data_IF_913264599150
#
_entry.id   IF_913264599150
#
_cell.length_a   1.000
_cell.length_b   1.000
_cell.length_c   1.000
_cell.angle_alpha   90.00
_cell.angle_beta   90.00
_cell.angle_gamma   90.00
#
_symmetry.space_group_name_H-M   'P 1'
#
loop_
_entity.id
_entity.type
_entity.pdbx_description
1 polymer ?
#
# COMPACT_ATOMS: atom_id res chain seq x y z
N UNK A 1 1.48 5.01 -16.10
CA UNK A 1 1.41 3.22 -16.42
C UNK A 1 1.99 2.45 -15.55
N UNK A 2 2.81 3.19 -14.46
CA UNK A 2 3.18 2.51 -13.23
C UNK A 2 2.67 1.75 -13.03
N UNK A 3 1.31 1.68 -12.40
CA UNK A 3 0.38 0.75 -11.69
C UNK A 3 -0.03 -0.16 -12.10
N UNK A 4 -0.07 -0.04 -13.20
CA UNK A 4 -0.45 -0.94 -14.62
C UNK A 4 -0.04 -2.36 -14.71
N UNK A 5 1.47 -1.78 -14.92
CA UNK A 5 2.54 -2.98 -14.66
C UNK A 5 3.03 -3.13 -13.76
N UNK A 6 2.87 -3.09 -12.53
CA UNK A 6 3.13 -3.48 -10.63
C UNK A 6 2.03 -4.44 -11.11
N UNK A 7 0.79 -4.34 -11.31
CA UNK A 7 -0.36 -5.03 -10.99
C UNK A 7 -0.60 -6.29 -12.00
N UNK A 8 0.09 -6.14 -13.41
CA UNK A 8 0.19 -7.18 -14.33
C UNK A 8 1.22 -8.03 -13.48
N UNK A 9 2.79 -8.07 -13.10
CA UNK A 9 3.44 -8.84 -12.28
C UNK A 9 3.04 -9.49 -11.27
N UNK A 10 1.69 -8.93 -10.12
CA UNK A 10 1.73 -9.24 -9.56
C UNK A 10 0.60 -10.00 -9.83
N UNK A 11 -0.40 -10.29 -10.92
CA UNK A 11 -1.70 -10.82 -11.14
C UNK A 11 -0.78 -12.50 -12.23
N UNK A 12 0.43 -12.15 -12.72
CA UNK A 12 1.60 -13.14 -13.23
C UNK A 12 1.67 -13.94 -12.28
N UNK A 13 2.00 -13.25 -11.03
CA UNK A 13 2.92 -14.22 -10.01
C UNK A 13 2.33 -14.53 -9.09
N UNK A 14 0.70 -14.42 -8.96
CA UNK A 14 0.00 -14.70 -8.06
C UNK A 14 -0.96 -16.02 -8.73
N UNK A 15 -0.85 -17.21 -8.00
CA UNK A 15 -1.61 -18.83 -8.89
C UNK A 15 -3.11 -18.22 -9.06
N UNK A 16 -3.75 -17.73 -7.95
CA UNK A 16 -5.37 -17.59 -7.75
C UNK A 16 -5.59 -16.68 -8.97
N UNK A 17 -5.12 -15.71 -9.76
CA UNK A 17 -5.60 -15.19 -10.69
C UNK A 17 -5.58 -16.31 -12.02
N UNK A 18 -4.54 -17.07 -12.17
CA UNK A 18 -4.84 -18.13 -13.33
C UNK A 18 -4.29 -17.62 -14.55
N UNK A 19 -3.43 -16.29 -14.23
CA UNK A 19 -2.98 -15.50 -15.80
C UNK A 19 -1.08 -15.92 -15.56
N UNK A 20 -0.60 -17.15 -15.32
CA UNK A 20 0.53 -17.54 -15.16
C UNK A 20 0.68 -17.68 -17.19
N UNK A 21 1.85 -16.59 -17.35
CA UNK A 21 2.38 -17.08 -18.58
C UNK A 21 1.62 -15.58 -19.29
N UNK A 22 0.28 -15.04 -19.12
CA UNK A 22 -0.11 -14.46 -19.95
C UNK A 22 0.86 -13.12 -20.16
N UNK A 23 0.58 -12.69 -21.48
CA UNK A 23 1.17 -11.68 -22.08
C UNK A 23 0.61 -10.12 -21.90
N UNK A 24 1.66 -8.62 -21.89
CA UNK A 24 1.66 -7.37 -21.07
C UNK A 24 0.45 -6.72 -22.03
N UNK A 25 0.31 -7.02 -23.16
CA UNK A 25 -0.76 -6.22 -24.33
C UNK A 25 -2.26 -7.10 -24.01
N UNK A 26 -2.36 -7.92 -23.52
CA UNK A 26 -4.02 -8.69 -23.09
C UNK A 26 -3.85 -8.50 -21.89
N UNK A 27 -2.95 -8.31 -20.86
CA UNK A 27 -3.55 -7.26 -19.45
C UNK A 27 -3.69 -6.32 -19.67
N UNK A 28 -3.22 -5.12 -20.35
CA UNK A 28 -3.09 -3.92 -20.73
C UNK A 28 -4.85 -3.67 -21.28
N UNK A 29 -5.02 -4.26 -21.90
CA UNK A 29 -6.47 -4.09 -22.55
C UNK A 29 -7.41 -4.52 -21.29
N UNK A 30 -7.23 -5.66 -20.20
CA UNK A 30 -8.38 -6.08 -19.22
C UNK A 30 -7.99 -4.71 -18.40
N UNK A 31 -6.89 -4.13 -17.96
CA UNK A 31 -6.69 -3.23 -17.04
C UNK A 31 -7.38 -1.53 -17.51
N UNK A 32 -7.52 -1.31 -19.04
CA UNK A 32 -7.90 -0.27 -19.08
C UNK A 32 -9.83 -0.19 -19.77
N UNK A 33 -10.22 -2.03 -19.58
CA UNK A 33 -11.68 -2.18 -19.88
C UNK A 33 -12.21 -2.30 -18.15
N UNK A 34 -11.19 -1.78 -17.37
CA UNK A 34 -11.45 -2.09 -15.85
C UNK A 34 -12.36 -3.99 -15.49
N UNK A 35 -11.32 -4.71 -16.15
CA UNK A 35 -11.50 -5.82 -15.83
C UNK A 35 -10.66 -7.17 -15.34
N UNK A 36 -9.92 -5.84 -14.52
CA UNK A 36 -9.08 -6.50 -13.71
C UNK A 36 -9.93 -6.43 -12.16
N UNK A 37 -8.88 -7.11 -10.97
CA UNK A 37 -9.37 -7.05 -9.53
C UNK A 37 -9.63 -5.33 -8.97
N UNK A 38 -10.27 -5.40 -8.28
CA UNK A 38 -11.10 -4.21 -7.99
C UNK A 38 -11.88 -2.93 -9.24
N UNK A 39 -11.91 -3.57 -10.22
CA UNK A 39 -12.25 -2.89 -10.96
C UNK A 39 -11.51 -1.94 -11.43
N UNK A 40 -12.42 -0.49 -12.47
CA UNK A 40 -11.63 0.22 -13.22
C UNK A 40 -10.91 1.38 -12.01
N UNK A 41 -9.56 1.80 -12.88
CA UNK A 41 -8.57 2.34 -12.09
C UNK A 41 -9.25 3.44 -11.39
N UNK A 42 -9.33 4.56 -12.38
CA UNK A 42 -9.79 5.63 -12.53
C UNK A 42 -10.98 6.15 -12.11
N UNK A 43 -11.97 5.23 -12.10
CA UNK A 43 -13.23 5.13 -11.15
C UNK A 43 -13.07 5.50 -9.40
N UNK A 44 -12.17 4.23 -9.41
CA UNK A 44 -11.54 4.38 -8.04
C UNK A 44 -10.73 5.77 -7.56
N UNK A 45 -9.43 5.73 -8.55
CA UNK A 45 -8.77 7.13 -7.88
C UNK A 45 -10.07 8.47 -7.82
N UNK A 46 -10.83 8.56 -8.94
CA UNK A 46 -11.50 9.79 -9.05
C UNK A 46 -12.13 9.81 -7.92
N UNK A 47 -13.31 8.70 -7.42
CA UNK A 47 -14.11 9.03 -6.68
C UNK A 47 -13.45 9.44 -5.10
N UNK A 48 -11.94 8.87 -4.78
CA UNK A 48 -11.45 9.30 -3.54
C UNK A 48 -10.46 10.42 -3.82
N UNK A 49 -10.19 11.35 -5.08
CA UNK A 49 -9.63 12.38 -5.42
C UNK A 49 -10.58 13.30 -4.75
N UNK A 50 -12.15 12.87 -5.01
CA UNK A 50 -12.41 14.03 -4.54
C UNK A 50 -12.77 14.41 -3.31
N UNK A 51 -12.48 13.19 -2.30
CA UNK A 51 -12.04 13.00 -0.58
C UNK A 51 -10.96 13.91 -0.50
N UNK A 52 -9.99 14.13 -0.92
CA UNK A 52 -8.48 14.48 -0.86
C UNK A 52 -8.30 15.98 0.16
N UNK A 53 -9.23 16.48 0.18
CA UNK A 53 -9.14 17.47 1.31
C UNK A 53 -9.94 17.35 2.63
N UNK A 54 -11.02 15.70 2.60
CA UNK A 54 -11.53 15.46 3.91
C UNK A 54 -10.64 15.68 5.04
N UNK A 55 -11.19 16.06 6.50
CA UNK A 55 -10.09 15.74 7.50
C UNK A 55 -9.62 14.60 8.10
N UNK A 56 -10.18 13.37 7.39
CA UNK A 56 -10.04 11.73 8.10
C UNK A 56 -9.26 11.13 6.69
N UNK A 57 -8.98 12.27 5.77
CA UNK A 57 -8.30 11.27 5.01
C UNK A 57 -6.92 11.79 4.44
N UNK A 58 -5.85 10.40 4.17
CA UNK A 58 -4.71 11.51 3.26
C UNK A 58 -4.06 11.20 2.04
N UNK A 59 -4.32 12.14 1.23
CA UNK A 59 -4.09 12.32 -0.23
C UNK A 59 -1.98 11.85 0.10
N UNK A 60 -1.71 11.28 -0.49
CA UNK A 60 -0.39 10.83 -0.71
C UNK A 60 0.07 10.08 -2.12
N UNK A 61 1.06 10.08 -2.73
CA UNK A 61 1.26 9.60 -4.45
C UNK A 61 2.81 8.49 -4.13
N UNK A 62 2.74 7.83 -4.62
CA UNK A 62 3.76 6.92 -4.67
C UNK A 62 5.09 7.45 -5.01
N UNK A 63 5.04 8.79 -5.62
CA UNK A 63 6.18 9.54 -6.27
C UNK A 63 6.64 10.58 -4.98
N UNK A 64 5.96 11.00 -4.41
CA UNK A 64 5.68 11.60 -3.25
C UNK A 64 7.02 10.77 -2.21
N UNK A 65 6.43 10.05 -1.89
CA UNK A 65 7.11 8.61 -1.10
C UNK A 65 8.44 8.43 -1.65
N UNK A 66 9.19 7.89 -2.66
CA UNK A 66 9.93 7.94 -3.29
C UNK A 66 10.80 9.00 -3.02
N UNK A 67 10.24 10.41 -3.97
CA UNK A 67 11.35 11.62 -3.61
C UNK A 67 11.85 12.38 -2.02
N UNK A 68 10.94 11.77 -1.29
CA UNK A 68 11.18 12.05 -0.02
C UNK A 68 10.61 11.20 1.05
N UNK A 69 11.15 10.07 1.67
CA UNK A 69 10.90 9.41 2.31
C UNK A 69 10.18 9.47 4.01
N UNK A 70 11.31 10.32 4.26
CA UNK A 70 11.43 11.31 5.80
C UNK A 70 10.09 11.99 5.93
N UNK A 71 9.77 12.85 4.73
CA UNK A 71 8.70 14.19 5.17
C UNK A 71 7.62 13.55 5.37
N UNK A 72 7.46 12.07 4.06
CA UNK A 72 5.90 11.62 3.80
C UNK A 72 5.98 10.60 4.92
N UNK A 73 6.86 10.20 6.07
CA UNK A 73 6.31 9.35 6.98
C UNK A 73 5.90 10.36 7.98
N UNK A 74 6.74 11.55 8.40
CA UNK A 74 6.30 12.11 9.69
C UNK A 74 4.85 13.04 9.17
N UNK A 75 4.47 13.00 7.96
CA UNK A 75 3.02 13.54 7.49
C UNK A 75 1.98 12.30 7.51
N UNK A 76 2.84 11.03 7.51
CA UNK A 76 1.31 9.55 7.92
C UNK A 76 1.51 9.81 9.31
N UNK A 77 2.62 10.32 10.12
CA UNK A 77 2.46 9.75 11.65
C UNK A 77 1.35 11.46 11.95
N UNK A 78 1.40 12.48 11.78
CA UNK A 78 1.39 13.20 11.83
C UNK A 78 -0.41 13.34 11.64
N UNK A 79 -1.12 12.37 10.35
CA UNK A 79 -2.20 12.46 9.74
C UNK A 79 -3.05 11.10 11.40
N UNK A 80 -2.33 10.52 11.87
CA UNK A 80 -2.61 9.35 12.65
C UNK A 80 -2.48 9.62 13.75
N UNK A 81 -1.66 10.25 14.03
CA UNK A 81 -1.87 11.33 15.41
C UNK A 81 -0.69 12.47 15.47
N UNK A 82 -0.59 13.32 16.16
CA UNK A 82 0.14 14.58 16.32
C UNK A 82 1.28 13.95 17.12
N UNK A 83 1.23 13.27 18.30
CA UNK A 83 1.98 12.43 19.33
C UNK A 83 2.90 11.32 18.68
N UNK A 84 2.72 11.01 17.54
CA UNK A 84 3.53 10.25 16.78
C UNK A 84 4.55 10.64 16.24
N UNK A 85 4.20 11.81 15.40
CA UNK A 85 5.12 12.80 14.38
C UNK A 85 6.15 13.31 15.91
N UNK A 86 5.22 13.85 16.93
CA UNK A 86 6.34 14.51 17.95
C UNK A 86 7.17 13.35 18.65
N UNK A 87 6.95 12.10 18.54
CA UNK A 87 8.05 10.98 19.26
C UNK A 87 9.51 10.90 18.37
N UNK A 88 8.40 11.08 16.69
CA UNK A 88 9.34 10.66 15.61
C UNK A 88 10.69 11.41 15.10
N UNK A 89 10.09 12.52 15.98
CA UNK A 89 11.46 13.83 15.77
C UNK A 89 11.72 13.66 17.17
N UNK A 90 11.47 13.29 18.06
CA UNK A 90 11.95 13.30 19.77
C UNK A 90 13.55 12.13 19.71
N UNK A 91 13.07 10.96 18.79
CA UNK A 91 14.17 10.20 18.35
C UNK A 91 13.91 9.70 17.32
N UNK A 92 15.53 9.78 16.53
CA UNK A 92 15.81 10.46 15.65
C UNK A 92 16.12 8.62 15.38
N UNK A 93 16.70 8.21 16.02
CA UNK A 93 16.83 6.26 15.90
C UNK A 93 15.78 5.48 15.76
N UNK A 94 14.64 5.78 16.20
CA UNK A 94 13.21 5.74 15.69
C UNK A 94 12.81 6.13 14.66
N UNK A 95 12.90 7.01 13.64
CA UNK A 95 12.50 7.78 12.77
C UNK A 95 13.75 7.08 11.69
N UNK A 96 14.59 6.71 12.00
CA UNK A 96 15.81 6.30 11.08
C UNK A 96 15.44 4.42 10.76
N UNK A 97 15.26 3.74 12.22
CA UNK A 97 14.75 2.60 11.95
C UNK A 97 13.26 2.14 11.07
N UNK A 98 11.78 3.26 11.09
CA UNK A 98 10.61 3.33 10.40
C UNK A 98 11.32 3.70 8.82
N UNK A 99 12.51 4.30 8.41
CA UNK A 99 12.56 4.89 7.28
C UNK A 99 13.54 3.86 6.57
N UNK A 100 14.31 2.74 7.42
CA UNK A 100 15.09 1.30 6.62
C UNK A 100 14.02 0.72 6.46
N UNK A 101 13.07 -0.03 7.81
CA UNK A 101 12.34 -1.03 8.02
C UNK A 101 11.19 -0.46 6.66
N UNK A 102 10.76 0.59 6.36
CA UNK A 102 9.65 0.74 5.29
C UNK A 102 10.43 0.72 3.67
N UNK A 103 11.65 1.00 3.88
CA UNK A 103 12.77 1.25 2.43
C UNK A 103 12.07 -0.43 1.66
N UNK A 104 12.20 -0.06 0.05
CA UNK A 104 12.10 -0.93 -0.91
C UNK A 104 13.22 -2.12 -0.49
N UNK A 105 14.19 -1.74 -0.38
CA UNK A 105 15.40 -2.50 0.14
C UNK A 105 15.25 -4.15 1.32
N UNK A 106 15.18 -3.53 2.35
CA UNK A 106 14.15 -4.46 3.26
C UNK A 106 13.17 -4.59 2.84
N UNK A 107 11.89 -4.19 2.47
CA UNK A 107 11.16 -5.10 2.39
C UNK A 107 11.28 -6.06 1.19
N UNK A 108 12.23 -5.86 0.20
CA UNK A 108 12.42 -6.94 -0.44
C UNK A 108 12.76 -8.34 -0.07
N UNK A 109 13.73 -7.89 0.61
CA UNK A 109 14.39 -9.51 1.45
C UNK A 109 13.16 -9.63 2.25
N UNK A 110 12.04 -9.32 3.17
CA UNK A 110 11.60 -9.43 4.03
C UNK A 110 10.07 -9.82 3.79
N UNK A 111 9.71 -9.52 2.37
CA UNK A 111 8.20 -10.04 1.81
C UNK A 111 7.60 -11.13 2.37
N UNK A 112 8.76 -12.49 2.17
CA UNK A 112 8.44 -14.09 2.10
C UNK A 112 7.91 -14.08 3.74
N UNK A 113 8.74 -13.60 4.22
CA UNK A 113 8.74 -14.01 5.89
C UNK A 113 7.36 -12.86 6.60
N UNK A 114 7.15 -12.10 6.17
CA UNK A 114 6.28 -10.43 6.48
C UNK A 114 4.63 -11.64 5.97
N UNK A 115 4.83 -12.26 4.54
CA UNK A 115 3.36 -12.96 4.39
C UNK A 115 3.21 -13.70 5.11
N UNK A 116 4.26 -14.65 5.46
CA UNK A 116 4.63 -16.10 6.63
C UNK A 116 3.63 -15.45 7.98
N UNK A 117 4.15 -14.45 8.02
CA UNK A 117 3.95 -13.96 9.32
C UNK A 117 2.54 -13.60 9.65
N UNK A 118 2.12 -12.61 8.71
CA UNK A 118 0.69 -12.25 8.56
C UNK A 118 -0.51 -13.72 8.31
N UNK A 119 -0.27 -14.58 7.61
CA UNK A 119 -0.59 -15.71 7.62
C UNK A 119 -0.56 -17.11 8.69
N UNK A 120 0.09 -16.27 9.39
CA UNK A 120 -0.09 -17.45 10.81
C UNK A 120 -0.72 -16.37 11.74
N UNK A 121 -0.87 -14.97 11.87
CA UNK A 121 -1.71 -14.60 12.43
C UNK A 121 -3.84 -15.38 12.80
N UNK A 122 -3.45 -15.45 13.98
CA UNK A 122 -5.10 -16.06 14.43
C UNK A 122 -6.24 -15.52 13.86
N UNK A 123 -6.86 -15.62 12.90
CA UNK A 123 -7.98 -14.94 12.54
C UNK A 123 -8.53 -14.41 13.10
N UNK A 124 -9.14 -14.81 14.77
CA UNK A 124 -9.55 -14.31 15.84
C UNK A 124 -8.90 -12.88 16.16
N UNK A 125 -7.76 -12.48 16.08
CA UNK A 125 -7.47 -11.55 16.51
C UNK A 125 -7.53 -9.93 15.42
N UNK A 126 -7.57 -10.54 13.98
CA UNK A 126 -8.28 -9.95 13.17
C UNK A 126 -9.90 -9.23 13.34
N UNK A 127 -10.37 -10.37 13.06
CA UNK A 127 -11.62 -10.71 13.49
C UNK A 127 -12.33 -9.59 14.42
N UNK A 128 -11.45 -9.80 15.47
CA UNK A 128 -12.15 -9.00 16.80
C UNK A 128 -11.68 -7.34 17.43
N UNK A 129 -10.87 -7.03 16.17
CA UNK A 129 -10.32 -5.75 16.20
C UNK A 129 -11.46 -5.03 15.88
N UNK A 130 -12.04 -4.13 17.13
CA UNK A 130 -13.34 -3.14 16.97
C UNK A 130 -13.29 -1.96 16.04
N UNK A 131 -11.57 -1.42 15.01
CA UNK A 131 -11.31 -1.03 13.98
C UNK A 131 -11.74 -1.37 12.56
N UNK A 132 -11.91 -2.03 12.50
CA UNK A 132 -12.23 -3.05 11.31
C UNK A 132 -12.98 -3.51 10.85
N UNK A 133 -14.00 -2.87 9.82
CA UNK A 133 -15.45 -3.11 9.76
C UNK A 133 -15.81 -4.91 9.41
N UNK A 134 -16.10 -5.34 9.89
CA UNK A 134 -16.64 -6.45 9.53
C UNK A 134 -18.33 -6.25 8.35
N UNK A 135 -17.18 -6.59 6.94
CA UNK A 135 -18.75 -6.44 5.91
C UNK A 135 -19.97 -7.60 6.60
#
# INVERSE_FOLDING_TARGET
>A
MDCCVSFYHHTEGTPGYRFVNGEFDDYFELFIDGKVDFGDYFDTLLSWYEHRNDPNVLFITYEQLKKDARSNILKIAEFIGPHYKDKLLKDEKMLEDVIFHSSFNFMKQHINQLFSQLGSIPKELIMDNPDIPVD
#
